data_IF_331696696492
#
_entry.id   IF_331696696492
#
_cell.length_a   1.000
_cell.length_b   1.000
_cell.length_c   1.000
_cell.angle_alpha   90.00
_cell.angle_beta   90.00
_cell.angle_gamma   90.00
#
_symmetry.space_group_name_H-M   'P 1'
#
loop_
_entity.id
_entity.type
_entity.pdbx_description
1 polymer ?
#
# COMPACT_ATOMS: atom_id res chain seq x y z
N UNK A 1 -3.12 13.75 8.02
CA UNK A 1 -2.05 13.69 7.35
C UNK A 1 -0.71 14.36 6.23
N UNK A 2 0.28 14.25 5.86
CA UNK A 2 1.31 14.82 4.89
C UNK A 2 2.08 13.77 4.43
N UNK A 3 2.57 14.50 3.46
CA UNK A 3 3.75 13.35 2.25
C UNK A 3 4.73 13.78 3.36
N UNK A 4 5.53 12.66 3.85
CA UNK A 4 7.06 12.35 4.55
C UNK A 4 8.04 12.98 3.49
N UNK A 5 8.69 12.57 2.23
CA UNK A 5 9.20 12.64 1.67
C UNK A 5 9.18 12.61 -0.02
N UNK A 6 10.07 12.88 -0.37
CA UNK A 6 9.89 13.08 -2.29
C UNK A 6 9.69 14.67 -2.53
N UNK A 7 8.99 13.99 -3.62
CA UNK A 7 8.98 15.99 -4.65
C UNK A 7 7.53 16.63 -4.02
N UNK A 8 6.70 15.52 -3.22
CA UNK A 8 5.95 16.68 -2.55
C UNK A 8 5.79 16.52 -1.09
N UNK A 9 6.70 16.46 -0.54
CA UNK A 9 7.30 16.57 0.99
C UNK A 9 6.65 17.41 2.07
N UNK A 10 5.92 17.26 2.97
CA UNK A 10 5.30 18.07 3.68
C UNK A 10 3.52 18.40 3.44
N UNK A 11 3.24 18.19 1.63
CA UNK A 11 2.12 18.49 1.37
C UNK A 11 1.12 17.65 2.06
N UNK A 12 -0.29 18.25 2.21
CA UNK A 12 -1.14 18.01 3.44
C UNK A 12 -1.70 16.61 2.17
N UNK A 13 -2.29 15.43 2.93
CA UNK A 13 -3.33 14.61 2.15
C UNK A 13 -4.51 14.78 2.58
N UNK A 14 -5.57 14.86 1.96
CA UNK A 14 -7.14 15.29 2.29
C UNK A 14 -7.38 13.69 2.74
N UNK A 15 -8.14 13.22 4.24
CA UNK A 15 -8.50 12.00 4.52
C UNK A 15 -10.20 11.71 3.98
N UNK A 16 -11.01 10.62 4.13
CA UNK A 16 -12.35 10.92 3.88
C UNK A 16 -12.97 11.50 4.66
N UNK A 17 -14.35 11.52 4.20
CA UNK A 17 -15.12 12.41 5.29
C UNK A 17 -15.81 11.19 6.21
N UNK A 18 -15.61 10.80 7.81
CA UNK A 18 -16.47 10.41 8.50
C UNK A 18 -14.87 8.92 8.83
N UNK A 19 -15.30 8.54 10.26
CA UNK A 19 -14.65 7.92 10.89
C UNK A 19 -14.61 6.21 10.33
N UNK A 20 -15.16 6.21 9.14
CA UNK A 20 -14.71 4.52 8.83
C UNK A 20 -13.50 4.35 8.97
N UNK A 21 -12.33 4.93 8.06
CA UNK A 21 -11.19 4.52 8.11
C UNK A 21 -10.59 4.78 9.10
N UNK A 22 -9.48 4.23 9.87
CA UNK A 22 -8.23 4.11 10.56
C UNK A 22 -7.21 5.06 9.60
N UNK A 23 -6.61 6.15 10.05
CA UNK A 23 -5.69 6.94 9.01
C UNK A 23 -4.30 6.54 9.54
N UNK A 24 -3.30 5.77 8.54
CA UNK A 24 -2.30 4.76 9.17
C UNK A 24 -1.74 6.32 9.33
N UNK A 25 -1.35 6.09 10.69
CA UNK A 25 -0.05 7.35 11.10
C UNK A 25 0.93 7.99 10.30
N UNK A 26 1.23 9.19 10.43
CA UNK A 26 2.57 9.62 10.04
C UNK A 26 4.18 8.80 10.27
N UNK A 27 3.20 8.29 11.38
CA UNK A 27 4.75 7.61 12.04
C UNK A 27 5.07 6.11 11.74
N UNK A 28 3.91 5.62 11.32
CA UNK A 28 3.75 4.26 11.07
C UNK A 28 4.15 4.42 9.81
N UNK A 29 3.93 5.32 8.78
CA UNK A 29 4.24 5.36 7.20
C UNK A 29 5.72 5.88 6.99
N UNK A 30 5.73 6.58 7.96
CA UNK A 30 7.59 7.01 8.00
C UNK A 30 8.24 5.64 8.13
N UNK A 31 7.98 5.13 9.18
CA UNK A 31 8.62 4.12 9.44
C UNK A 31 9.16 2.76 8.04
N UNK A 32 7.32 2.19 8.07
CA UNK A 32 7.13 1.87 6.89
C UNK A 32 8.27 2.07 5.78
N UNK A 33 7.67 3.45 4.92
CA UNK A 33 8.75 3.77 3.76
C UNK A 33 10.29 3.87 3.89
N UNK A 34 11.02 3.85 5.73
CA UNK A 34 12.30 3.67 5.66
C UNK A 34 12.65 2.50 5.55
N UNK A 35 11.83 1.07 6.09
CA UNK A 35 12.11 -0.52 5.64
C UNK A 35 11.98 -0.27 4.22
N UNK A 36 11.22 -0.21 3.57
CA UNK A 36 11.60 -0.44 2.22
C UNK A 36 12.39 0.35 1.25
N UNK A 37 12.52 1.74 1.78
CA UNK A 37 14.38 1.98 1.09
C UNK A 37 15.19 1.47 1.79
N UNK A 38 15.36 1.08 2.55
CA UNK A 38 16.69 -0.02 3.13
C UNK A 38 16.66 -0.76 2.18
N UNK A 39 15.54 -1.67 1.63
CA UNK A 39 15.43 -3.00 0.82
C UNK A 39 15.93 -2.92 -0.59
N UNK A 40 15.08 -1.87 -1.12
CA UNK A 40 14.81 -1.01 -2.77
C UNK A 40 15.30 -0.38 -2.83
N UNK A 41 16.36 0.49 -1.98
CA UNK A 41 17.68 1.65 -2.68
C UNK A 41 16.80 2.73 -3.23
N UNK A 42 15.98 2.42 -3.88
CA UNK A 42 15.14 3.72 -4.57
C UNK A 42 13.93 3.22 -4.70
N UNK A 43 12.97 4.20 -5.20
CA UNK A 43 11.60 4.16 -6.08
C UNK A 43 11.10 4.11 -7.11
N UNK A 44 12.01 4.94 -7.73
CA UNK A 44 12.45 5.44 -8.85
C UNK A 44 11.81 4.73 -9.96
N UNK A 45 10.81 4.63 -10.42
CA UNK A 45 10.47 3.71 -11.80
C UNK A 45 9.53 2.73 -11.63
N UNK A 46 9.18 2.80 -10.16
CA UNK A 46 8.05 1.47 -9.54
C UNK A 46 7.62 1.67 -9.83
N UNK A 47 6.51 0.54 -10.26
CA UNK A 47 4.93 0.14 -10.17
C UNK A 47 4.46 -0.22 -9.10
N UNK A 48 3.59 0.41 -8.84
CA UNK A 48 3.10 0.46 -6.97
C UNK A 48 1.30 -0.16 -7.43
N UNK A 49 0.93 -1.18 -6.73
CA UNK A 49 0.00 -1.20 -6.12
C UNK A 49 -0.63 -0.57 -4.91
N UNK A 50 -1.77 0.08 -4.43
CA UNK A 50 -1.93 0.55 -2.70
C UNK A 50 -3.35 -0.33 -2.86
N UNK A 51 -3.65 -1.55 -1.88
CA UNK A 51 -4.76 -2.30 -1.72
C UNK A 51 -5.08 -1.70 -0.37
N UNK A 52 -6.35 -1.57 -0.67
CA UNK A 52 -7.13 -1.06 0.53
C UNK A 52 -6.67 0.23 1.27
N UNK A 53 -6.70 0.98 0.07
CA UNK A 53 -6.10 2.47 -0.09
C UNK A 53 -6.62 3.28 0.52
N UNK A 54 -7.37 3.75 1.07
CA UNK A 54 -8.54 4.42 2.22
C UNK A 54 -8.18 5.90 1.61
N UNK A 55 -7.26 6.91 2.04
CA UNK A 55 -6.87 7.83 1.45
C UNK A 55 -5.42 8.00 0.69
N UNK A 56 -5.62 6.81 0.14
CA UNK A 56 -3.97 6.85 -0.60
C UNK A 56 -2.87 7.28 -0.12
N UNK A 57 -3.09 7.71 0.75
CA UNK A 57 -1.23 7.81 1.65
C UNK A 57 -0.48 6.80 1.19
N UNK A 58 -0.17 6.02 0.99
CA UNK A 58 0.79 4.79 0.84
C UNK A 58 0.85 5.02 -0.44
N UNK A 59 0.22 4.61 -1.88
CA UNK A 59 0.77 4.99 -3.08
C UNK A 59 0.82 6.31 -2.97
N UNK A 60 0.59 7.35 -2.65
CA UNK A 60 1.06 8.85 -3.51
C UNK A 60 2.67 8.89 -2.49
N UNK A 61 2.56 8.55 -1.26
CA UNK A 61 4.05 8.44 -0.86
C UNK A 61 4.88 7.94 -2.01
N UNK A 62 4.67 6.81 -1.89
CA UNK A 62 5.73 5.75 -3.20
C UNK A 62 5.42 7.22 -4.68
N UNK A 63 4.83 7.56 -4.74
CA UNK A 63 4.77 8.30 -6.17
C UNK A 63 5.84 9.84 -5.97
N UNK A 64 5.21 10.06 -4.65
CA UNK A 64 6.11 11.53 -4.17
C UNK A 64 7.83 10.97 -4.00
N UNK A 65 8.19 9.94 -3.80
CA UNK A 65 9.53 9.01 -4.09
C UNK A 65 9.86 8.62 -4.86
N UNK A 66 9.03 8.76 -6.45
CA UNK A 66 9.76 8.68 -7.41
C UNK A 66 9.17 7.66 -8.56
N UNK A 67 8.16 6.59 -7.66
CA UNK A 67 7.17 5.82 -8.28
C UNK A 67 6.76 5.78 -9.69
N UNK A 68 6.82 5.34 -10.79
CA UNK A 68 6.37 5.49 -12.01
C UNK A 68 5.12 5.50 -12.22
N UNK A 69 4.24 4.38 -10.99
CA UNK A 69 2.94 4.32 -11.46
C UNK A 69 2.30 3.95 -10.41
N UNK A 70 1.19 4.08 -9.93
CA UNK A 70 0.23 3.77 -8.78
C UNK A 70 -1.24 3.28 -9.56
N UNK A 71 -1.38 2.07 -8.94
CA UNK A 71 -3.06 1.47 -8.55
C UNK A 71 -3.65 1.65 -7.30
N UNK A 72 -4.72 2.34 -7.28
CA UNK A 72 -4.92 2.33 -5.69
C UNK A 72 -6.51 1.74 -6.39
N UNK A 73 -6.68 0.64 -4.99
CA UNK A 73 -7.55 -0.13 -4.94
C UNK A 73 -8.68 0.44 -3.82
N UNK A 74 -9.49 0.77 -3.94
CA UNK A 74 -10.73 0.81 -2.49
C UNK A 74 -11.97 0.67 -3.30
N UNK A 75 -12.94 0.37 -2.14
CA UNK A 75 -14.15 -0.47 -2.49
C UNK A 75 -15.21 1.06 -1.50
N UNK A 76 -14.73 1.61 -0.78
CA UNK A 76 -15.41 2.61 0.02
C UNK A 76 -15.69 4.13 -0.89
N UNK A 77 -17.02 4.36 -1.28
CA UNK A 77 -16.85 5.96 -1.89
C UNK A 77 -16.40 6.53 -1.60
N UNK A 78 -16.76 7.14 -0.44
CA UNK A 78 -15.93 8.31 0.15
C UNK A 78 -14.19 8.63 0.21
N UNK A 79 -13.95 6.75 0.27
CA UNK A 79 -12.46 7.04 0.51
C UNK A 79 -12.04 7.08 -0.79
N UNK A 80 -12.56 6.90 -1.92
CA UNK A 80 -12.23 6.91 -3.30
C UNK A 80 -12.54 8.85 -4.21
N UNK A 81 -13.89 9.29 -3.14
CA UNK A 81 -13.56 10.63 -3.68
C UNK A 81 -12.22 11.38 -3.22
N UNK A 82 -11.81 10.72 -1.50
CA UNK A 82 -10.75 11.56 -1.24
C UNK A 82 -9.28 10.98 -1.74
N UNK A 83 -9.43 9.59 -2.18
CA UNK A 83 -8.05 9.38 -3.65
C UNK A 83 -7.86 10.36 -4.44
N UNK A 84 -9.20 10.67 -5.25
CA UNK A 84 -9.28 11.25 -6.37
C UNK A 84 -8.96 12.46 -6.48
N UNK A 85 -9.42 13.55 -4.84
CA UNK A 85 -9.03 14.71 -4.86
C UNK A 85 -7.65 14.60 -4.81
N UNK A 86 -6.96 14.00 -3.98
CA UNK A 86 -5.69 14.20 -3.81
C UNK A 86 -4.95 13.59 -5.11
N UNK A 87 -5.19 12.69 -5.48
CA UNK A 87 -4.72 12.83 -6.90
C UNK A 87 -4.54 14.12 -7.96
N UNK A 88 -5.53 14.78 -7.70
CA UNK A 88 -5.91 15.92 -8.53
C UNK A 88 -5.09 16.91 -7.84
N UNK A 89 -5.02 17.32 -6.46
CA UNK A 89 -4.47 18.23 -6.25
C UNK A 89 -2.77 17.92 -6.07
N UNK A 90 -2.21 16.61 -6.16
CA UNK A 90 -0.56 16.30 -6.68
C UNK A 90 -0.40 16.40 -7.89
N UNK A 91 -1.52 16.63 -8.75
CA UNK A 91 -1.25 16.80 -10.54
C UNK A 91 -0.90 15.19 -10.61
N UNK A 92 -1.27 14.27 -10.38
CA UNK A 92 -0.48 12.33 -10.74
C UNK A 92 -1.40 12.20 -11.45
N UNK A 93 -2.56 12.68 -12.07
CA UNK A 93 -3.50 11.79 -12.92
C UNK A 93 -2.99 10.95 -14.08
N UNK A 94 -1.64 11.39 -14.19
CA UNK A 94 -0.98 10.70 -15.55
C UNK A 94 -0.03 9.51 -14.90
N UNK A 95 0.09 9.12 -13.81
CA UNK A 95 1.01 8.29 -12.86
C UNK A 95 0.08 7.76 -11.54
N UNK A 96 -1.34 7.96 -12.07
CA UNK A 96 -2.37 7.42 -11.14
C UNK A 96 -3.45 6.19 -12.08
N UNK A 97 -4.15 5.22 -11.28
CA UNK A 97 -5.37 4.45 -11.56
C UNK A 97 -6.11 4.46 -10.50
N UNK A 98 -6.97 4.35 -10.63
CA UNK A 98 -8.22 4.75 -9.20
C UNK A 98 -9.67 3.36 -9.82
N UNK A 99 -9.30 2.06 -9.06
CA UNK A 99 -10.06 0.83 -9.01
C UNK A 99 -11.04 0.91 -8.16
N UNK A 100 -12.06 1.19 -8.28
CA UNK A 100 -13.64 1.58 -6.85
C UNK A 100 -13.80 -0.11 -7.10
N UNK A 101 -13.37 -0.58 -5.67
CA UNK A 101 -13.61 -2.07 -5.96
C UNK A 101 -13.17 -2.77 -4.70
N UNK A 102 -13.70 -4.22 -4.54
CA UNK A 102 -12.76 -4.60 -3.35
C UNK A 102 -12.00 -5.42 -3.81
N UNK A 103 -10.79 -5.09 -3.03
CA UNK A 103 -9.31 -6.20 -3.42
C UNK A 103 -9.61 -7.65 -3.40
N UNK A 104 -10.84 -8.06 -2.97
CA UNK A 104 -11.65 -9.59 -3.24
C UNK A 104 -12.05 -9.94 -4.36
N UNK A 105 -12.52 -9.15 -5.40
CA UNK A 105 -12.75 -9.06 -6.58
C UNK A 105 -11.55 -8.87 -8.35
N UNK A 106 -10.35 -8.28 -7.25
CA UNK A 106 -9.12 -8.08 -8.40
C UNK A 106 -9.21 -9.60 -9.66
N UNK A 107 -8.72 -9.60 -10.63
CA UNK A 107 -8.76 -10.01 -12.00
C UNK A 107 -7.47 -10.65 -11.74
N UNK A 108 -6.78 -11.59 -12.39
CA UNK A 108 -5.14 -11.69 -12.64
C UNK A 108 -4.67 -10.53 -13.25
N UNK A 109 -3.48 -10.36 -12.84
CA UNK A 109 -2.66 -8.92 -13.25
C UNK A 109 -1.82 -9.66 -14.73
N UNK A 110 -2.16 -8.63 -15.63
CA UNK A 110 -0.81 -8.73 -16.99
C UNK A 110 0.45 -8.93 -16.64
N UNK A 111 1.00 -8.12 -15.67
CA UNK A 111 2.43 -8.41 -15.11
C UNK A 111 2.34 -8.10 -13.47
N UNK A 112 3.66 -8.57 -13.15
CA UNK A 112 3.73 -8.34 -11.38
C UNK A 112 3.90 -7.02 -11.18
N UNK A 113 3.65 -6.36 -9.64
CA UNK A 113 3.85 -5.16 -9.49
C UNK A 113 5.01 -5.08 -8.56
N UNK A 114 5.66 -4.07 -8.94
CA UNK A 114 7.33 -4.20 -8.16
C UNK A 114 6.98 -4.00 -6.70
N UNK A 115 6.10 -3.49 -6.14
CA UNK A 115 5.82 -3.15 -5.16
C UNK A 115 4.24 -3.27 -4.58
N UNK A 116 3.64 -4.02 -3.70
CA UNK A 116 2.17 -3.91 -3.05
C UNK A 116 2.33 -3.52 -1.55
N UNK A 117 1.30 -2.50 -1.55
CA UNK A 117 0.72 -1.86 -0.27
C UNK A 117 -0.04 -2.07 0.07
N UNK A 118 -0.18 -2.86 1.66
CA UNK A 118 -1.56 -3.30 1.77
C UNK A 118 -1.86 -2.47 3.35
N UNK A 119 -2.74 -2.13 3.46
CA UNK A 119 -3.68 -1.96 4.88
C UNK A 119 -4.74 -2.09 5.11
N UNK A 120 -4.89 -3.48 5.35
CA UNK A 120 -6.14 -3.81 5.45
C UNK A 120 -6.87 -3.72 6.86
N UNK A 121 -8.39 -3.53 7.30
CA UNK A 121 -8.64 -3.53 8.67
C UNK A 121 -8.33 -4.65 9.47
N UNK A 122 -7.47 -4.25 11.00
CA UNK A 122 -6.85 -5.05 11.63
C UNK A 122 -7.93 -6.13 12.08
N UNK A 123 -7.53 -7.59 12.26
CA UNK A 123 -8.45 -8.48 13.05
C UNK A 123 -9.09 -8.81 12.17
N UNK A 124 -8.99 -9.16 10.62
CA UNK A 124 -10.16 -9.62 10.42
C UNK A 124 -9.92 -10.49 9.16
N UNK A 125 -8.33 -11.30 8.93
CA UNK A 125 -7.69 -12.04 8.41
C UNK A 125 -7.47 -11.41 6.89
N UNK A 126 -8.30 -10.31 6.52
CA UNK A 126 -8.51 -9.42 5.17
C UNK A 126 -7.24 -9.63 4.34
N UNK A 127 -6.02 -9.09 5.17
CA UNK A 127 -4.23 -9.07 4.84
C UNK A 127 -4.30 -10.57 4.05
N UNK A 128 -4.01 -11.69 4.95
CA UNK A 128 -3.94 -12.59 4.43
C UNK A 128 -4.70 -13.29 3.30
N UNK A 129 -6.10 -13.32 3.23
CA UNK A 129 -6.85 -13.67 2.08
C UNK A 129 -6.28 -12.93 0.70
N UNK A 130 -5.72 -11.80 0.96
CA UNK A 130 -6.15 -10.67 -0.11
C UNK A 130 -4.78 -11.20 -0.69
N UNK A 131 -3.65 -11.23 0.25
CA UNK A 131 -1.92 -12.03 -0.43
C UNK A 131 -2.16 -13.14 -0.92
N UNK A 132 -3.08 -14.26 -0.48
CA UNK A 132 -2.87 -15.48 -1.16
C UNK A 132 -3.89 -15.58 -2.29
N UNK A 133 -4.80 -14.34 -2.75
CA UNK A 133 -5.02 -13.96 -4.01
C UNK A 133 -4.11 -13.41 -5.09
N UNK A 134 -3.55 -12.75 -4.42
CA UNK A 134 -2.63 -11.54 -4.93
C UNK A 134 -1.06 -12.78 -5.44
N UNK A 135 -0.80 -13.80 -4.87
CA UNK A 135 0.47 -15.09 -5.29
C UNK A 135 -0.35 -15.43 -6.32
N UNK A 136 -1.84 -15.91 -6.42
CA UNK A 136 -2.61 -16.96 -7.22
C UNK A 136 -2.49 -16.32 -8.77
N UNK A 137 -3.19 -14.55 -8.68
CA UNK A 137 -3.66 -14.35 -9.74
C UNK A 137 -2.47 -13.41 -10.52
N UNK A 138 -1.23 -13.85 -9.84
CA UNK A 138 0.00 -12.95 -10.87
C UNK A 138 0.32 -11.78 -10.58
N UNK A 139 -0.02 -10.81 -9.64
CA UNK A 139 0.40 -9.90 -8.89
C UNK A 139 1.60 -9.56 -8.27
N UNK A 140 1.89 -10.76 -7.98
CA UNK A 140 3.39 -10.94 -7.17
C UNK A 140 3.90 -11.47 -7.63
N UNK A 141 5.23 -11.64 -8.32
CA UNK A 141 6.10 -11.88 -9.15
C UNK A 141 8.03 -11.60 -7.72
N UNK A 142 9.08 -12.77 -8.40
CA UNK A 142 9.90 -13.13 -7.68
C UNK A 142 10.67 -11.49 -7.58
N UNK A 143 10.45 -10.44 -8.02
CA UNK A 143 11.22 -8.95 -7.57
C UNK A 143 10.24 -8.26 -6.90
N UNK A 144 8.70 -8.65 -6.67
CA UNK A 144 7.82 -7.98 -6.20
C UNK A 144 8.26 -7.53 -4.27
N UNK A 145 8.24 -6.27 -3.59
CA UNK A 145 8.28 -6.50 -2.54
C UNK A 145 7.10 -6.18 -1.84
N UNK A 146 6.47 -6.70 -0.98
CA UNK A 146 5.09 -6.44 -0.67
C UNK A 146 5.45 -5.90 1.28
N UNK A 147 4.68 -4.57 1.14
CA UNK A 147 4.58 -4.15 2.72
C UNK A 147 3.25 -3.93 3.33
N UNK A 148 2.91 -5.03 4.35
CA UNK A 148 1.79 -5.31 5.01
C UNK A 148 1.60 -3.90 6.28
N UNK A 149 0.88 -3.80 6.50
CA UNK A 149 0.16 -3.38 7.95
C UNK A 149 -0.90 -3.97 8.53
N UNK A 150 -0.73 -4.44 9.95
CA UNK A 150 -1.69 -5.13 10.75
C UNK A 150 -1.70 -4.84 12.13
N UNK A 151 -2.49 -5.16 12.79
CA UNK A 151 -2.82 -4.93 14.16
C UNK A 151 -1.81 -6.19 14.86
N UNK A 152 -0.82 -5.88 16.05
CA UNK A 152 0.50 -6.14 16.22
C UNK A 152 0.81 -7.37 16.69
N UNK A 153 -1.27 -8.15 16.76
CA UNK A 153 -1.11 -9.52 17.25
C UNK A 153 -1.31 -9.97 16.02
N UNK A 154 -1.55 -9.87 14.58
CA UNK A 154 -1.96 -10.60 13.54
C UNK A 154 -1.28 -11.12 13.46
N UNK A 155 -0.99 -12.51 12.95
CA UNK A 155 -0.10 -13.29 12.44
C UNK A 155 -0.31 -13.59 10.53
N UNK A 156 0.40 -13.46 9.85
CA UNK A 156 0.55 -14.09 8.57
C UNK A 156 1.32 -14.83 7.73
N UNK A 157 0.71 -15.96 7.33
CA UNK A 157 1.51 -17.18 6.69
C UNK A 157 0.72 -17.34 5.66
N UNK A 158 1.52 -17.11 4.48
CA UNK A 158 1.41 -17.75 3.30
C UNK A 158 2.44 -18.37 2.68
N UNK A 159 2.27 -20.03 2.23
CA UNK A 159 3.30 -20.53 2.00
C UNK A 159 4.34 -20.21 0.76
N UNK A 160 3.54 -19.64 -0.16
CA UNK A 160 4.84 -19.19 -0.69
C UNK A 160 5.56 -17.50 -0.85
N UNK A 161 5.28 -17.14 0.48
CA UNK A 161 6.03 -16.17 0.98
C UNK A 161 6.82 -16.19 2.24
N UNK A 162 7.88 -15.71 1.98
CA UNK A 162 8.83 -15.71 3.42
C UNK A 162 9.07 -13.91 3.90
N UNK A 163 8.82 -13.90 5.42
CA UNK A 163 8.58 -12.66 5.42
C UNK A 163 10.42 -12.35 5.81
N UNK A 164 10.63 -11.24 5.52
CA UNK A 164 11.80 -10.59 5.57
C UNK A 164 12.30 -9.71 6.60
N UNK A 165 11.42 -9.39 6.75
CA UNK A 165 11.38 -8.14 8.51
C UNK A 165 9.96 -7.93 8.67
N UNK A 166 9.84 -7.51 10.48
CA UNK A 166 8.96 -7.35 10.86
C UNK A 166 9.09 -6.04 12.34
N UNK A 167 8.43 -5.24 12.09
CA UNK A 167 8.56 -3.72 12.86
C UNK A 167 7.12 -3.52 13.50
N UNK A 168 7.23 -3.34 15.12
CA UNK A 168 5.73 -3.15 15.52
C UNK A 168 5.99 -1.46 16.08
N UNK A 169 5.16 -0.62 15.11
CA UNK A 169 5.13 0.68 15.74
C UNK A 169 3.60 1.08 16.15
N UNK A 170 3.53 1.21 17.72
CA UNK A 170 2.40 1.61 18.29
C UNK A 170 1.15 0.14 18.32
N UNK A 171 0.30 0.25 18.09
CA UNK A 171 -0.68 -1.23 17.65
C UNK A 171 -0.73 -1.35 16.64
N UNK A 172 0.30 -1.31 15.37
CA UNK A 172 0.07 -1.74 14.46
C UNK A 172 1.49 -2.78 13.96
N UNK A 173 2.12 -3.28 13.13
CA UNK A 173 2.65 -4.38 12.65
C UNK A 173 3.00 -4.19 11.23
N UNK A 174 4.03 -3.59 11.41
CA UNK A 174 4.92 -3.60 9.48
C UNK A 174 5.11 -4.83 8.94
N UNK A 175 5.22 -5.40 7.85
CA UNK A 175 5.87 -6.67 7.87
C UNK A 175 6.19 -6.53 6.07
N UNK A 176 7.20 -6.88 6.07
CA UNK A 176 7.59 -6.97 4.51
C UNK A 176 7.77 -8.40 4.54
N UNK A 177 7.24 -8.46 3.21
CA UNK A 177 7.10 -10.17 2.30
C UNK A 177 7.95 -10.42 1.18
N UNK A 178 8.71 -10.74 0.40
CA UNK A 178 8.68 -11.53 -0.87
C UNK A 178 8.50 -13.12 -0.96
N UNK A 179 8.21 -13.47 -2.32
CA UNK A 179 8.14 -14.73 -2.56
C UNK A 179 9.08 -15.48 -2.40
N UNK A 180 9.16 -16.97 -1.66
CA UNK A 180 10.41 -17.29 -2.00
C UNK A 180 11.08 -18.07 -2.43
N UNK A 181 12.23 -18.00 -2.94
CA UNK A 181 13.09 -18.30 -3.83
C UNK A 181 13.30 -19.60 -3.82
#
# INVERSE_FOLDING_TARGET
>A
MRVIAGVWRGRKITAPKGDATRPTSDRSRETLFSMLASRLGTFEGLSVADLFAGSGALGLEALSRGAAHCLFVEEDPNAVKAIRANIQTFDARTRSEVNQGSVMNLGPAKVAHDLILLDPPYDTGAGQVALDRMVRLGWIGEATWIALETGKREEVEIKPLVIETERVVGKAKLTLLRLKT
#
